data_IF_231996765759
#
_entry.id   IF_231996765759
#
_cell.length_a   1.000
_cell.length_b   1.000
_cell.length_c   1.000
_cell.angle_alpha   90.00
_cell.angle_beta   90.00
_cell.angle_gamma   90.00
#
_symmetry.space_group_name_H-M   'P 1'
#
loop_
_entity.id
_entity.type
_entity.pdbx_description
1 polymer ?
#
# COMPACT_ATOMS: atom_id res chain seq x y z
N UNK A 1 50.27 -12.47 65.85
CA UNK A 1 49.33 -13.41 66.72
C UNK A 1 48.03 -12.89 66.28
N UNK A 2 47.40 -14.32 65.55
CA UNK A 2 45.57 -13.34 65.83
C UNK A 2 44.91 -12.30 65.14
N UNK A 3 43.99 -12.55 64.45
CA UNK A 3 42.96 -12.93 63.73
C UNK A 3 42.61 -12.57 62.61
N UNK A 4 41.68 -13.01 61.51
CA UNK A 4 40.50 -13.89 61.48
C UNK A 4 40.31 -14.13 59.88
N UNK A 5 40.18 -15.06 59.97
CA UNK A 5 39.78 -15.98 58.43
C UNK A 5 38.29 -15.69 57.80
N UNK A 6 38.01 -15.85 56.84
CA UNK A 6 37.57 -16.30 55.46
C UNK A 6 35.74 -16.48 56.24
N UNK A 7 34.64 -15.80 55.34
CA UNK A 7 33.88 -16.67 54.92
C UNK A 7 33.20 -16.87 53.76
N UNK A 8 32.89 -17.70 53.07
CA UNK A 8 32.04 -17.99 51.67
C UNK A 8 31.08 -19.02 52.64
N UNK A 9 29.65 -18.40 52.02
CA UNK A 9 28.62 -19.41 52.31
C UNK A 9 27.77 -19.57 51.39
N UNK A 10 27.53 -21.04 51.24
CA UNK A 10 26.64 -21.46 49.84
C UNK A 10 25.09 -21.39 49.64
N UNK A 11 24.09 -21.78 48.98
CA UNK A 11 23.24 -21.24 48.88
C UNK A 11 22.10 -22.25 49.51
N UNK A 12 20.88 -21.66 50.44
CA UNK A 12 19.82 -22.71 50.55
C UNK A 12 18.35 -22.85 49.76
N UNK A 13 18.66 -23.98 49.16
CA UNK A 13 17.12 -24.06 48.51
C UNK A 13 15.77 -24.13 49.71
N UNK A 14 15.05 -23.77 49.27
CA UNK A 14 13.68 -23.95 49.85
C UNK A 14 12.32 -23.80 48.30
N UNK A 15 11.69 -24.89 48.19
CA UNK A 15 10.46 -24.76 47.31
C UNK A 15 9.07 -23.63 47.56
N UNK A 16 8.36 -23.36 46.30
CA UNK A 16 7.01 -23.53 46.01
C UNK A 16 6.59 -23.55 44.64
N UNK A 17 5.56 -24.35 44.54
CA UNK A 17 5.15 -24.64 43.31
C UNK A 17 3.82 -23.44 42.80
N UNK A 18 3.60 -23.51 41.69
CA UNK A 18 2.54 -23.07 41.33
C UNK A 18 2.59 -22.32 39.85
N UNK A 19 2.05 -23.03 38.68
CA UNK A 19 2.26 -22.45 37.27
C UNK A 19 2.03 -20.58 36.95
N UNK A 20 2.52 -20.42 35.89
CA UNK A 20 2.25 -19.08 35.78
C UNK A 20 3.06 -19.32 33.83
N UNK A 21 2.68 -19.55 33.06
CA UNK A 21 3.68 -19.40 31.36
C UNK A 21 3.11 -18.16 30.82
N UNK A 22 3.85 -17.36 31.43
CA UNK A 22 5.20 -16.70 30.22
C UNK A 22 4.01 -15.59 28.84
N UNK A 23 4.03 -14.27 29.03
CA UNK A 23 3.78 -13.55 28.24
C UNK A 23 4.81 -13.65 27.52
N UNK A 24 5.40 -14.02 26.36
CA UNK A 24 6.52 -14.21 25.35
C UNK A 24 6.47 -12.41 24.82
N UNK A 25 7.89 -11.68 24.98
CA UNK A 25 8.48 -10.71 25.25
C UNK A 25 8.66 -10.69 23.40
N UNK A 26 8.41 -9.70 22.43
CA UNK A 26 8.85 -9.94 21.00
C UNK A 26 10.36 -10.37 21.01
N UNK A 27 11.06 -10.73 20.45
CA UNK A 27 12.67 -11.38 20.49
C UNK A 27 12.71 -10.73 18.98
N UNK A 28 13.94 -10.16 19.09
CA UNK A 28 14.75 -9.45 18.07
C UNK A 28 15.62 -10.53 16.98
N UNK A 29 15.21 -10.60 15.90
CA UNK A 29 15.44 -12.07 15.01
C UNK A 29 17.06 -11.21 14.58
N UNK A 30 18.24 -12.13 14.91
CA UNK A 30 19.29 -12.02 14.47
C UNK A 30 19.29 -12.52 12.60
N UNK A 31 20.37 -12.28 12.49
CA UNK A 31 20.84 -12.53 10.99
C UNK A 31 20.55 -13.74 10.25
N UNK A 32 20.42 -15.13 11.34
CA UNK A 32 20.21 -15.98 11.17
C UNK A 32 19.61 -16.84 10.63
N UNK A 33 18.20 -15.89 11.12
CA UNK A 33 16.81 -16.10 10.75
C UNK A 33 16.06 -15.40 9.79
N UNK A 34 16.51 -14.83 8.96
CA UNK A 34 15.83 -14.17 7.68
C UNK A 34 16.65 -15.12 6.66
N UNK A 35 15.83 -14.83 5.36
CA UNK A 35 16.19 -15.30 4.01
C UNK A 35 17.56 -14.91 3.76
N UNK A 36 18.30 -15.74 2.89
CA UNK A 36 19.82 -15.22 2.58
C UNK A 36 19.71 -13.88 1.95
N UNK A 37 18.74 -13.82 0.89
CA UNK A 37 18.94 -12.52 0.49
C UNK A 37 18.51 -11.47 1.20
N UNK A 38 17.45 -11.47 2.46
CA UNK A 38 17.50 -10.59 3.29
C UNK A 38 18.80 -10.19 4.04
N UNK A 39 19.48 -11.17 4.73
CA UNK A 39 20.80 -10.81 4.98
C UNK A 39 21.80 -10.20 4.24
N UNK A 40 21.31 -10.52 3.04
CA UNK A 40 22.53 -9.42 2.30
C UNK A 40 21.84 -8.27 2.11
N UNK A 41 20.59 -8.17 2.34
CA UNK A 41 20.66 -6.41 2.14
C UNK A 41 20.62 -5.71 3.28
N UNK A 42 20.77 -6.63 4.90
CA UNK A 42 20.52 -6.08 5.90
C UNK A 42 22.28 -5.85 5.78
N UNK A 43 23.27 -6.75 5.88
CA UNK A 43 24.61 -6.37 5.88
C UNK A 43 24.88 -5.28 4.62
N UNK A 44 24.82 -5.11 3.59
CA UNK A 44 25.20 -4.04 2.74
C UNK A 44 24.85 -2.95 2.76
N UNK A 45 23.76 -2.42 3.90
CA UNK A 45 23.36 -1.67 5.00
C UNK A 45 23.93 -1.04 6.20
N UNK A 46 24.81 -2.29 6.51
CA UNK A 46 25.53 -1.86 7.45
C UNK A 46 25.06 -2.19 8.73
N UNK A 47 23.58 -3.17 8.51
CA UNK A 47 22.16 -3.50 9.45
C UNK A 47 22.42 -5.05 9.88
N UNK A 48 21.93 -4.93 11.26
CA UNK A 48 22.09 -6.45 11.73
C UNK A 48 20.26 -6.82 12.30
N UNK A 49 19.14 -5.95 11.76
CA UNK A 49 17.85 -6.58 11.91
C UNK A 49 17.11 -5.57 10.72
N UNK A 50 16.57 -6.30 10.63
CA UNK A 50 14.99 -5.65 9.55
C UNK A 50 14.41 -4.87 9.85
N UNK A 51 14.29 -4.14 11.09
CA UNK A 51 14.11 -3.25 12.04
C UNK A 51 14.88 -2.10 11.95
N UNK A 52 15.98 -2.07 11.24
CA UNK A 52 16.89 -0.75 11.15
C UNK A 52 16.81 -0.64 9.90
N UNK A 53 16.09 -1.27 9.02
CA UNK A 53 15.57 -0.50 7.36
C UNK A 53 15.50 0.60 7.58
N UNK A 54 14.01 1.23 8.31
CA UNK A 54 13.19 2.03 8.64
C UNK A 54 13.03 2.56 7.33
N UNK A 55 12.06 1.70 6.80
CA UNK A 55 11.56 2.05 5.46
C UNK A 55 9.96 3.06 5.54
N UNK A 56 10.05 3.17 4.30
CA UNK A 56 8.84 4.20 4.25
C UNK A 56 7.92 3.20 3.40
N UNK A 57 6.91 2.70 3.99
CA UNK A 57 5.36 2.37 2.71
C UNK A 57 4.71 3.20 2.74
N UNK A 58 4.87 3.62 1.11
CA UNK A 58 3.64 4.18 0.33
C UNK A 58 2.27 3.37 -0.78
N UNK A 59 2.45 2.10 0.05
CA UNK A 59 1.94 1.33 -0.99
C UNK A 59 0.97 0.06 0.52
N UNK A 60 0.47 0.79 0.84
CA UNK A 60 -0.08 -0.45 2.04
C UNK A 60 -1.95 0.30 2.62
N UNK A 61 -2.66 -0.73 3.05
CA UNK A 61 -4.46 -0.07 3.00
C UNK A 61 -4.60 -0.52 4.14
N UNK A 62 -5.77 0.04 4.09
CA UNK A 62 -7.00 -0.40 5.49
C UNK A 62 -8.61 -0.20 4.82
N UNK A 63 -9.15 -0.80 5.63
CA UNK A 63 -10.51 -0.27 5.52
C UNK A 63 -11.14 -0.30 6.99
N UNK A 64 -11.17 1.25 6.77
CA UNK A 64 -11.49 2.32 8.39
C UNK A 64 -12.64 1.26 8.94
N UNK A 65 -12.85 1.73 10.12
CA UNK A 65 -13.83 0.82 10.83
C UNK A 65 -14.84 1.42 10.86
N UNK A 66 -15.57 2.73 10.37
CA UNK A 66 -16.65 3.01 9.86
C UNK A 66 -17.33 2.34 8.41
N UNK A 67 -16.01 2.41 7.47
CA UNK A 67 -16.27 2.06 6.43
C UNK A 67 -16.41 0.55 6.22
N UNK A 68 -15.96 -0.56 7.08
CA UNK A 68 -16.31 -1.47 7.86
C UNK A 68 -17.71 -1.95 8.20
N UNK A 69 -17.94 -0.99 8.96
CA UNK A 69 -19.65 -1.37 9.58
C UNK A 69 -20.35 -0.95 8.46
N UNK A 70 -20.23 -0.10 7.54
CA UNK A 70 -20.65 -0.09 6.11
C UNK A 70 -20.79 -0.83 5.76
N UNK A 71 -19.65 -1.57 5.58
CA UNK A 71 -19.65 -2.74 4.13
C UNK A 71 -20.46 -4.31 4.94
N UNK A 72 -20.40 -4.35 6.07
CA UNK A 72 -21.66 -5.65 6.74
C UNK A 72 -22.99 -5.16 6.79
N UNK A 73 -23.01 -4.35 6.66
CA UNK A 73 -24.88 -3.37 6.85
C UNK A 73 -25.21 -3.21 4.65
N UNK A 74 -24.04 -3.86 4.30
CA UNK A 74 -24.84 -3.84 2.43
C UNK A 74 -25.35 -4.95 2.24
N UNK A 75 -26.27 -4.98 1.19
CA UNK A 75 -26.61 -6.18 0.63
C UNK A 75 -26.26 -6.31 -0.80
N UNK A 76 -25.79 -5.74 -1.72
CA UNK A 76 -24.91 -5.40 -2.75
C UNK A 76 -23.29 -5.65 -2.39
N UNK A 77 -22.70 -6.03 -3.85
CA UNK A 77 -21.25 -5.88 -3.85
C UNK A 77 -20.43 -4.82 -3.98
N UNK A 78 -19.73 -4.11 -3.30
CA UNK A 78 -19.01 -4.62 -2.15
C UNK A 78 -19.72 -4.90 -0.64
N UNK A 79 -19.46 -6.27 -0.04
CA UNK A 79 -19.76 -6.25 1.17
C UNK A 79 -18.71 -7.46 2.06
N UNK A 80 -19.16 -6.84 3.52
CA UNK A 80 -18.57 -8.48 4.27
C UNK A 80 -19.60 -8.65 5.27
N UNK A 81 -19.58 -10.11 5.47
CA UNK A 81 -20.25 -10.97 6.04
C UNK A 81 -19.45 -12.56 6.28
N UNK A 82 -20.00 -13.12 7.57
CA UNK A 82 -19.97 -14.41 7.44
C UNK A 82 -20.68 -14.93 6.82
N UNK A 83 -20.28 -16.08 5.85
CA UNK A 83 -20.89 -16.84 5.00
C UNK A 83 -20.95 -18.15 5.02
N UNK A 84 -22.30 -18.92 4.93
CA UNK A 84 -22.52 -20.31 5.42
C UNK A 84 -21.27 -21.25 5.16
N UNK A 85 -20.53 -22.07 6.38
CA UNK A 85 -19.77 -22.94 5.96
C UNK A 85 -18.31 -22.27 6.36
N UNK A 86 -18.38 -21.09 6.23
CA UNK A 86 -17.06 -20.24 7.16
C UNK A 86 -17.21 -19.88 8.24
N UNK A 87 -16.20 -20.07 9.59
CA UNK A 87 -16.13 -19.30 10.79
C UNK A 87 -15.85 -17.73 10.92
N UNK A 88 -15.43 -17.22 9.79
CA UNK A 88 -14.68 -15.99 9.81
C UNK A 88 -15.58 -14.82 8.38
N UNK A 89 -15.17 -13.82 9.12
CA UNK A 89 -16.08 -12.91 8.03
C UNK A 89 -15.34 -12.95 6.63
N UNK A 90 -16.19 -12.56 5.78
CA UNK A 90 -15.71 -12.43 3.99
C UNK A 90 -15.76 -11.15 3.62
N UNK A 91 -14.75 -10.73 2.93
CA UNK A 91 -15.00 -9.31 2.16
C UNK A 91 -15.49 -10.00 0.44
N UNK A 92 -16.32 -9.63 -0.09
CA UNK A 92 -16.86 -10.09 -1.41
C UNK A 92 -16.66 -8.49 -2.11
N UNK A 93 -15.95 -8.34 -3.10
CA UNK A 93 -15.65 -6.89 -3.48
C UNK A 93 -15.73 -7.09 -5.31
N UNK A 94 -15.89 -8.46 -5.98
CA UNK A 94 -15.92 -8.28 -7.20
C UNK A 94 -17.54 -9.22 -7.24
N UNK A 95 -18.33 -8.50 -8.49
CA UNK A 95 -19.46 -9.21 -8.84
C UNK A 95 -19.37 -10.72 -9.43
N UNK A 96 -18.43 -11.56 -10.18
CA UNK A 96 -18.07 -12.47 -10.23
C UNK A 96 -17.79 -13.22 -8.88
N UNK A 97 -17.50 -12.41 -7.82
CA UNK A 97 -16.93 -13.70 -6.36
C UNK A 97 -18.50 -13.71 -5.96
N UNK A 98 -19.27 -12.77 -6.41
CA UNK A 98 -20.79 -13.15 -5.78
C UNK A 98 -21.17 -14.15 -6.52
N UNK A 99 -21.50 -13.82 -7.84
CA UNK A 99 -21.87 -15.00 -8.99
C UNK A 99 -21.00 -16.58 -8.00
N UNK A 100 -19.89 -16.91 -7.81
CA UNK A 100 -19.17 -17.80 -7.76
C UNK A 100 -19.80 -18.44 -6.32
N UNK A 101 -19.88 -17.59 -5.43
CA UNK A 101 -20.50 -17.67 -4.15
C UNK A 101 -22.40 -18.45 -4.50
N UNK A 102 -23.03 -17.89 -5.33
CA UNK A 102 -24.51 -18.70 -5.43
C UNK A 102 -24.13 -19.84 -6.19
N UNK A 103 -23.32 -19.71 -7.22
CA UNK A 103 -23.03 -21.11 -7.75
C UNK A 103 -22.12 -22.10 -6.87
N UNK A 104 -21.72 -21.55 -6.19
CA UNK A 104 -21.46 -22.96 -5.41
C UNK A 104 -21.90 -23.56 -4.62
N UNK A 105 -23.26 -22.63 -3.82
CA UNK A 105 -24.09 -23.12 -3.25
C UNK A 105 -25.35 -24.23 -3.67
N UNK A 106 -24.68 -24.85 -4.85
CA UNK A 106 -25.16 -25.14 -5.89
C UNK A 106 -24.45 -26.62 -5.98
N UNK A 107 -22.69 -26.50 -5.75
CA UNK A 107 -21.79 -27.58 -5.94
C UNK A 107 -20.66 -27.20 -5.39
N UNK A 108 -20.74 -27.85 -4.12
CA UNK A 108 -20.48 -28.02 -2.41
C UNK A 108 -18.60 -27.80 -2.29
N UNK A 109 -17.69 -27.25 -4.05
CA UNK A 109 -16.60 -27.01 -3.56
C UNK A 109 -16.40 -25.75 -4.54
N UNK A 110 -16.73 -24.38 -4.08
CA UNK A 110 -15.57 -23.20 -4.02
C UNK A 110 -14.46 -22.67 -3.43
N UNK A 111 -13.45 -22.57 -4.05
CA UNK A 111 -12.14 -22.38 -3.64
C UNK A 111 -12.13 -20.40 -3.84
N UNK A 112 -13.15 -19.81 -3.99
CA UNK A 112 -13.57 -18.35 -4.51
C UNK A 112 -14.47 -17.18 -3.75
N UNK A 113 -14.70 -18.05 -2.82
CA UNK A 113 -15.74 -17.48 -2.11
C UNK A 113 -15.10 -16.56 -1.11
N UNK A 114 -14.94 -15.02 -2.06
CA UNK A 114 -14.40 -13.75 -1.13
C UNK A 114 -13.27 -13.97 -0.68
N UNK A 115 -12.71 -13.00 -0.34
CA UNK A 115 -11.36 -13.13 0.57
C UNK A 115 -11.95 -13.23 1.97
N UNK A 116 -10.68 -13.97 3.17
CA UNK A 116 -10.98 -13.48 4.78
C UNK A 116 -10.43 -12.48 4.80
N UNK A 117 -11.30 -11.75 5.80
CA UNK A 117 -10.75 -10.42 6.50
C UNK A 117 -11.08 -10.84 7.89
N UNK A 118 -9.59 -10.09 8.28
CA UNK A 118 -9.81 -9.68 9.74
C UNK A 118 -9.23 -8.68 9.78
N UNK A 119 -8.30 -8.53 11.47
CA UNK A 119 -8.01 -7.05 11.92
C UNK A 119 -6.74 -6.70 11.58
N UNK A 120 -6.35 -7.61 10.26
CA UNK A 120 -5.18 -6.80 9.53
C UNK A 120 -5.59 -5.98 8.49
N UNK A 121 -7.14 -5.74 8.29
CA UNK A 121 -7.15 -4.98 7.22
C UNK A 121 -7.65 -3.29 7.92
N UNK A 122 -8.27 -3.60 9.52
CA UNK A 122 -8.90 -1.91 10.10
C UNK A 122 -8.66 -1.75 11.59
N UNK A 123 -7.47 -2.82 12.15
CA UNK A 123 -6.92 -2.55 13.62
C UNK A 123 -6.02 -1.80 13.17
N UNK A 124 -5.60 -0.92 13.79
CA UNK A 124 -4.36 -0.20 13.96
C UNK A 124 -3.09 -0.68 14.77
N UNK A 125 -3.05 -1.74 15.26
CA UNK A 125 -2.18 -2.28 16.39
C UNK A 125 -2.11 -3.49 15.44
N UNK A 126 -2.54 -3.97 14.51
CA UNK A 126 -2.63 -4.91 13.73
C UNK A 126 -1.38 -4.32 12.37
N UNK A 127 -1.79 -3.35 12.06
CA UNK A 127 -0.97 -2.23 11.10
C UNK A 127 0.49 -2.21 11.69
N UNK A 128 0.56 -1.72 12.79
CA UNK A 128 1.83 -1.38 13.58
C UNK A 128 2.68 -2.81 13.84
N UNK A 129 2.20 -3.90 14.17
CA UNK A 129 2.67 -5.06 14.64
C UNK A 129 3.46 -5.21 13.32
N UNK A 130 2.66 -5.36 12.57
CA UNK A 130 3.34 -5.43 11.03
C UNK A 130 4.58 -4.55 10.37
N UNK A 131 4.58 -3.43 10.79
CA UNK A 131 5.59 -2.43 10.21
C UNK A 131 6.22 -3.37 11.41
N UNK A 132 6.45 -3.24 12.61
CA UNK A 132 7.44 -3.24 13.59
C UNK A 132 8.18 -4.38 13.16
N UNK A 133 7.67 -5.96 12.89
CA UNK A 133 7.98 -7.10 12.12
C UNK A 133 8.76 -6.84 10.57
N UNK A 134 8.07 -5.83 9.74
CA UNK A 134 8.97 -6.06 8.60
C UNK A 134 10.07 -4.45 8.66
N UNK A 135 10.48 -3.96 9.85
CA UNK A 135 11.21 -2.72 9.50
C UNK A 135 10.85 -1.42 8.99
N UNK A 136 9.14 -1.27 8.56
CA UNK A 136 8.94 -0.11 8.22
C UNK A 136 8.52 0.91 9.45
N UNK A 137 9.42 2.07 9.28
CA UNK A 137 8.74 3.23 10.36
C UNK A 137 7.73 3.92 9.93
N UNK A 138 7.65 4.08 8.73
CA UNK A 138 6.41 5.02 7.97
C UNK A 138 5.55 3.86 7.11
N UNK A 139 4.17 4.21 7.16
CA UNK A 139 3.32 3.80 6.30
C UNK A 139 2.20 4.86 6.05
N UNK A 140 2.37 5.32 4.51
CA UNK A 140 1.08 5.86 4.21
C UNK A 140 -0.09 5.28 3.88
N UNK A 141 -1.07 5.16 4.79
CA UNK A 141 -2.12 4.80 4.35
C UNK A 141 -2.75 5.00 3.77
N UNK A 142 -3.43 4.08 2.86
CA UNK A 142 -4.86 4.34 1.85
C UNK A 142 -6.20 3.44 1.86
N UNK A 143 -7.26 4.23 2.01
CA UNK A 143 -8.44 3.42 1.76
C UNK A 143 -8.23 2.39 0.83
N UNK A 144 -8.66 1.19 1.32
CA UNK A 144 -8.58 -0.40 -0.15
C UNK A 144 -9.36 -0.13 -0.66
N UNK A 145 -9.38 -0.34 -2.58
CA UNK A 145 -10.38 -0.41 -3.41
C UNK A 145 -11.60 -1.39 -3.06
N UNK A 146 -12.62 -0.95 -3.28
CA UNK A 146 -13.26 -0.49 -4.43
C UNK A 146 -13.56 1.58 -3.75
N UNK A 147 -13.06 1.78 -2.68
CA UNK A 147 -13.32 3.31 -2.22
C UNK A 147 -14.33 3.69 -1.68
N UNK A 148 -15.08 4.29 -2.79
CA UNK A 148 -16.58 4.91 -2.55
C UNK A 148 -17.38 4.55 -3.79
N UNK A 149 -16.73 4.02 -4.86
CA UNK A 149 -16.50 3.79 -6.62
C UNK A 149 -18.60 3.36 -6.73
N UNK A 150 -19.04 2.47 -5.69
CA UNK A 150 -20.43 1.93 -5.82
C UNK A 150 -21.25 2.43 -4.79
N UNK A 151 -20.60 3.48 -3.96
CA UNK A 151 -22.23 4.32 -3.12
C UNK A 151 -22.67 5.46 -4.59
N UNK A 152 -24.07 5.46 -4.19
CA UNK A 152 -24.51 6.95 -4.72
C UNK A 152 -23.61 8.05 -4.54
N UNK A 153 -23.46 9.17 -5.67
CA UNK A 153 -23.13 10.48 -5.24
C UNK A 153 -22.97 11.00 -4.22
N UNK A 154 -24.37 11.61 -3.32
CA UNK A 154 -24.85 12.02 -2.54
C UNK A 154 -23.92 11.07 -1.12
N UNK A 155 -24.07 9.89 -0.90
CA UNK A 155 -23.49 9.24 0.09
C UNK A 155 -21.92 9.33 0.18
N UNK A 156 -21.01 9.48 -1.44
CA UNK A 156 -19.75 9.41 -1.49
C UNK A 156 -19.10 10.75 -0.78
N UNK A 157 -20.05 11.71 -0.92
CA UNK A 157 -19.95 13.52 0.12
C UNK A 157 -19.51 12.78 1.17
N UNK A 158 -20.45 12.68 1.68
CA UNK A 158 -20.61 12.65 3.27
C UNK A 158 -19.36 11.57 3.64
N UNK A 159 -19.51 10.48 3.12
CA UNK A 159 -18.34 9.30 3.31
C UNK A 159 -16.99 9.72 3.12
N UNK A 160 -16.22 10.37 1.62
CA UNK A 160 -15.08 10.78 1.63
C UNK A 160 -14.95 11.86 2.89
N UNK A 161 -15.96 12.81 3.31
CA UNK A 161 -15.52 13.70 4.38
C UNK A 161 -14.86 13.05 5.79
N UNK A 162 -15.86 12.29 6.37
CA UNK A 162 -15.74 11.21 7.55
C UNK A 162 -14.55 10.17 7.38
N UNK A 163 -14.52 9.37 5.78
CA UNK A 163 -12.65 8.83 6.12
C UNK A 163 -11.92 9.30 5.86
N UNK A 164 -11.69 10.71 5.48
CA UNK A 164 -10.38 11.57 5.22
C UNK A 164 -10.64 12.26 6.36
N UNK A 165 -11.19 12.10 7.82
CA UNK A 165 -11.27 12.63 9.17
C UNK A 165 -10.78 11.58 9.88
N UNK A 166 -11.34 10.39 9.81
CA UNK A 166 -10.85 9.47 10.77
C UNK A 166 -9.64 8.79 10.31
N UNK A 167 -8.97 8.99 8.50
CA UNK A 167 -7.69 8.51 8.67
C UNK A 167 -6.52 9.70 9.18
N UNK A 168 -6.99 10.75 8.97
CA UNK A 168 -6.53 12.07 9.75
C UNK A 168 -5.94 12.35 11.33
N UNK A 169 -7.20 11.54 11.90
CA UNK A 169 -7.15 10.92 13.18
C UNK A 169 -6.23 10.00 13.86
N UNK A 170 -6.08 9.04 13.09
CA UNK A 170 -5.32 8.14 13.38
C UNK A 170 -3.75 8.48 12.98
N UNK A 171 -3.50 8.95 12.02
CA UNK A 171 -2.41 9.57 11.46
C UNK A 171 -1.59 10.80 12.62
N UNK A 172 -3.17 11.27 13.08
CA UNK A 172 -2.46 11.85 13.96
C UNK A 172 -1.93 11.79 15.75
N UNK A 173 -2.89 10.73 16.07
CA UNK A 173 -2.92 9.89 17.26
C UNK A 173 -1.00 9.03 16.94
N UNK A 174 -0.40 8.63 16.08
CA UNK A 174 0.83 7.80 15.48
C UNK A 174 2.22 7.84 15.77
N UNK A 175 2.08 9.09 16.24
CA UNK A 175 3.60 9.62 16.62
C UNK A 175 4.16 9.68 15.42
N UNK A 176 4.00 10.24 14.12
CA UNK A 176 4.59 10.16 12.94
C UNK A 176 4.95 9.03 12.41
N UNK A 177 4.40 7.87 12.92
CA UNK A 177 4.20 6.55 12.11
C UNK A 177 3.44 6.24 10.83
N UNK A 178 2.50 7.02 11.33
CA UNK A 178 1.54 7.21 9.97
C UNK A 178 0.83 8.48 9.26
N UNK A 179 1.04 8.29 7.68
CA UNK A 179 0.39 9.56 7.14
C UNK A 179 -0.23 8.51 5.68
N UNK A 180 -1.15 9.75 5.11
CA UNK A 180 -2.55 8.89 4.45
C UNK A 180 -2.11 9.37 2.81
N UNK A 181 -2.98 8.82 2.34
CA UNK A 181 -3.66 9.43 0.62
C UNK A 181 -5.13 9.31 0.95
N UNK A 182 -6.17 10.70 0.84
CA UNK A 182 -7.33 10.46 0.94
C UNK A 182 -8.19 9.97 0.02
N UNK A 183 -9.49 9.67 0.46
CA UNK A 183 -10.57 9.65 -0.74
C UNK A 183 -11.17 10.82 -0.83
N UNK A 184 -11.65 10.66 -2.19
CA UNK A 184 -12.68 11.49 -3.06
C UNK A 184 -13.98 11.48 -3.52
N UNK A 185 -15.20 11.60 -3.43
CA UNK A 185 -16.45 11.64 -4.20
C UNK A 185 -15.96 11.50 -5.94
N UNK A 186 -17.09 11.10 -6.65
CA UNK A 186 -16.79 11.00 -8.03
C UNK A 186 -17.27 12.22 -9.14
N UNK A 187 -18.13 12.71 -7.87
CA UNK A 187 -18.86 14.34 -9.24
C UNK A 187 -17.99 15.46 -8.72
N UNK A 188 -17.09 15.98 -10.12
CA UNK A 188 -16.15 16.92 -9.98
C UNK A 188 -16.04 17.92 -9.48
N UNK A 189 -17.47 18.79 -8.42
CA UNK A 189 -17.72 19.85 -7.88
C UNK A 189 -16.99 19.12 -6.71
N UNK A 190 -18.00 18.50 -5.77
CA UNK A 190 -17.61 18.05 -4.57
C UNK A 190 -16.24 17.38 -4.81
N UNK A 191 -15.50 16.38 -5.59
CA UNK A 191 -13.98 16.06 -5.71
C UNK A 191 -13.15 17.18 -5.85
N UNK A 192 -13.41 18.42 -6.26
CA UNK A 192 -12.43 19.28 -5.88
C UNK A 192 -12.75 20.14 -4.38
N UNK A 193 -14.18 20.64 -4.37
CA UNK A 193 -14.23 20.42 -2.58
C UNK A 193 -13.57 19.49 -1.55
N UNK A 194 -13.71 18.35 -1.47
CA UNK A 194 -12.79 17.81 -0.86
C UNK A 194 -11.62 17.63 -1.25
N UNK A 195 -10.96 17.56 -2.24
CA UNK A 195 -9.38 18.35 -2.18
C UNK A 195 -9.00 19.20 -1.87
N UNK A 196 -9.69 20.35 -1.66
CA UNK A 196 -9.45 21.43 -0.78
C UNK A 196 -9.46 21.22 0.85
N UNK A 197 -10.28 20.54 1.19
CA UNK A 197 -10.34 19.97 2.28
C UNK A 197 -9.31 19.06 3.13
N UNK A 198 -8.64 17.93 1.76
CA UNK A 198 -7.50 17.28 2.11
C UNK A 198 -6.24 18.06 2.34
N UNK A 199 -6.37 19.00 1.58
CA UNK A 199 -5.44 19.90 1.49
C UNK A 199 -4.96 20.27 2.95
N UNK A 200 -5.90 20.65 3.54
CA UNK A 200 -6.03 21.10 5.22
C UNK A 200 -5.40 20.39 5.87
N UNK A 201 -5.50 18.91 5.79
CA UNK A 201 -5.22 17.85 6.93
C UNK A 201 -3.68 17.21 6.71
N UNK A 202 -3.19 17.74 8.05
CA UNK A 202 -1.90 17.55 8.30
C UNK A 202 -1.03 16.39 7.85
N UNK A 203 -1.57 15.60 7.95
CA UNK A 203 -1.46 14.03 7.66
C UNK A 203 -1.73 12.90 6.09
N UNK A 204 -2.73 13.99 5.84
CA UNK A 204 -3.03 13.70 4.41
C UNK A 204 -2.07 13.94 3.28
N UNK A 205 -1.51 13.43 2.19
CA UNK A 205 -0.61 13.80 2.29
C UNK A 205 -0.39 13.94 -0.28
N UNK A 206 -1.60 13.46 -0.03
CA UNK A 206 -2.74 13.55 -1.55
C UNK A 206 -3.86 12.26 -1.67
N UNK A 207 -4.14 12.03 -2.75
CA UNK A 207 -5.08 10.95 -2.85
C UNK A 207 -4.72 9.78 -2.82
N UNK A 208 -5.65 8.79 -2.58
CA UNK A 208 -5.68 7.57 -3.88
C UNK A 208 -6.83 7.32 -5.03
N UNK A 209 -6.55 6.71 -5.95
CA UNK A 209 -8.01 7.35 -7.16
C UNK A 209 -7.92 5.95 -8.20
N UNK A 210 -8.68 5.24 -8.46
CA UNK A 210 -9.19 4.60 -9.60
C UNK A 210 -9.13 4.36 -10.94
N UNK A 211 -8.56 3.77 -11.74
CA UNK A 211 -8.71 4.51 -12.98
C UNK A 211 -9.79 4.80 -13.99
N UNK A 212 -10.94 4.46 -13.07
CA UNK A 212 -12.40 4.73 -13.26
C UNK A 212 -12.25 6.68 -13.34
N UNK A 213 -11.54 7.07 -13.07
CA UNK A 213 -11.66 8.27 -12.15
C UNK A 213 -12.49 9.29 -11.35
N UNK A 214 -13.48 10.08 -12.41
CA UNK A 214 -14.49 10.09 -11.87
C UNK A 214 -16.09 9.29 -12.03
N UNK A 215 -15.29 8.64 -13.21
CA UNK A 215 -16.46 7.74 -13.59
C UNK A 215 -16.50 7.22 -14.95
N UNK A 216 -15.81 7.81 -15.71
CA UNK A 216 -15.28 8.25 -17.14
C UNK A 216 -14.31 7.62 -17.90
N UNK A 217 -13.19 7.14 -16.89
CA UNK A 217 -11.95 6.97 -16.94
C UNK A 217 -11.00 8.08 -17.01
N UNK A 218 -9.79 8.01 -17.06
CA UNK A 218 -8.67 9.29 -16.65
C UNK A 218 -8.28 9.89 -18.01
N UNK A 219 -9.02 9.76 -18.98
CA UNK A 219 -9.26 10.75 -19.83
C UNK A 219 -10.06 11.76 -20.45
N UNK A 220 -10.87 11.25 -19.41
CA UNK A 220 -12.50 12.58 -19.53
C UNK A 220 -12.28 13.53 -19.25
N UNK A 221 -12.48 14.13 -20.50
CA UNK A 221 -12.07 16.26 -20.54
C UNK A 221 -12.66 16.62 -18.98
N UNK A 222 -13.55 16.24 -18.58
CA UNK A 222 -13.76 16.85 -17.35
C UNK A 222 -12.63 16.63 -16.06
N UNK A 223 -11.97 15.81 -16.39
CA UNK A 223 -10.85 15.92 -15.34
C UNK A 223 -9.93 16.53 -15.18
N UNK A 224 -9.78 17.48 -16.72
CA UNK A 224 -8.83 18.37 -16.47
C UNK A 224 -8.86 19.65 -15.37
N UNK A 225 -10.04 20.18 -15.17
CA UNK A 225 -10.08 20.51 -13.81
C UNK A 225 -9.56 20.22 -12.40
N UNK A 226 -9.67 18.45 -12.47
CA UNK A 226 -9.37 18.13 -11.33
C UNK A 226 -8.33 18.14 -11.50
N UNK A 227 -7.51 17.85 -12.12
CA UNK A 227 -5.77 17.77 -12.24
C UNK A 227 -5.18 18.89 -12.15
N UNK A 228 -5.69 19.84 -12.50
CA UNK A 228 -5.40 21.43 -12.45
C UNK A 228 -5.60 21.81 -11.13
N UNK A 229 -6.23 21.40 -10.12
CA UNK A 229 -6.91 21.25 -8.80
C UNK A 229 -6.14 20.72 -7.69
N UNK A 230 -5.47 19.27 -8.28
CA UNK A 230 -4.49 18.65 -7.41
C UNK A 230 -3.17 19.46 -7.60
N UNK A 231 -2.67 19.43 -8.86
CA UNK A 231 -1.51 20.02 -9.00
C UNK A 231 -0.94 21.34 -8.59
N UNK A 232 -2.12 22.67 -8.65
CA UNK A 232 -2.26 23.38 -7.56
C UNK A 232 -2.06 23.42 -6.25
N UNK A 233 -2.78 22.07 -5.34
CA UNK A 233 -2.46 22.09 -4.36
C UNK A 233 -1.09 21.44 -4.04
N UNK A 234 -0.61 20.93 -4.80
CA UNK A 234 0.79 19.99 -4.70
C UNK A 234 0.40 18.65 -4.40
N UNK A 235 -0.70 18.19 -4.48
CA UNK A 235 -1.28 16.58 -4.17
C UNK A 235 -0.65 15.82 -4.71
N UNK A 236 -0.33 14.77 -4.11
CA UNK A 236 0.07 13.21 -5.43
C UNK A 236 -1.24 12.54 -5.68
N UNK A 237 -1.07 12.10 -6.38
CA UNK A 237 -2.35 10.87 -6.65
C UNK A 237 -1.25 9.96 -7.14
N UNK A 238 -2.41 8.96 -5.72
CA UNK A 238 -1.65 7.26 -5.85
C UNK A 238 -3.09 6.73 -6.97
N UNK A 239 -2.42 6.48 -7.82
CA UNK A 239 -3.38 5.58 -9.01
C UNK A 239 -3.22 4.41 -8.81
N UNK A 240 -4.31 3.24 -8.67
CA UNK A 240 -4.18 2.07 -8.08
C UNK A 240 -5.88 1.32 -8.81
N UNK A 241 -5.09 0.05 -9.12
CA UNK A 241 -6.02 -0.81 -10.22
C UNK A 241 -7.29 -1.28 -9.48
N UNK A 242 -8.39 -1.32 -9.85
CA UNK A 242 -9.56 -2.37 -9.03
C UNK A 242 -10.42 -3.52 -9.85
N UNK A 243 -10.67 -2.71 -11.48
CA UNK A 243 -11.51 -2.97 -12.27
C UNK A 243 -10.84 -4.50 -12.88
N UNK A 244 -10.20 -4.73 -13.42
CA UNK A 244 -9.24 -5.24 -13.94
C UNK A 244 -9.64 -5.22 -15.98
N UNK A 245 -8.41 -6.07 -16.53
CA UNK A 245 -8.22 -5.93 -17.86
C UNK A 245 -8.33 -7.72 -18.55
N UNK A 246 -9.03 -7.84 -19.02
CA UNK A 246 -9.76 -9.37 -19.83
C UNK A 246 -9.59 -10.06 -18.56
N UNK A 247 -10.92 -9.87 -17.74
CA UNK A 247 -11.74 -10.91 -16.83
C UNK A 247 -11.90 -12.06 -17.33
N UNK A 248 -12.90 -11.55 -18.25
CA UNK A 248 -13.68 -12.97 -18.84
C UNK A 248 -12.58 -14.41 -19.15
N UNK A 249 -11.31 -14.33 -19.31
CA UNK A 249 -10.47 -15.53 -19.05
C UNK A 249 -9.76 -16.17 -17.93
N UNK A 250 -10.06 -15.21 -16.76
CA UNK A 250 -9.82 -15.93 -15.75
C UNK A 250 -10.23 -16.96 -14.49
N UNK A 251 -11.78 -17.09 -15.06
CA UNK A 251 -12.68 -17.55 -13.83
C UNK A 251 -12.16 -19.09 -13.73
N UNK A 252 -11.56 -19.81 -14.13
CA UNK A 252 -10.81 -21.08 -13.45
C UNK A 252 -9.32 -21.22 -12.99
N UNK A 253 -9.29 -19.91 -12.77
CA UNK A 253 -7.79 -19.71 -12.29
C UNK A 253 -7.74 -19.07 -10.69
N UNK A 254 -8.72 -19.19 -10.14
CA UNK A 254 -9.11 -18.29 -8.93
C UNK A 254 -8.87 -16.96 -9.14
N UNK A 255 -8.35 -16.22 -8.09
CA UNK A 255 -7.48 -14.81 -8.03
C UNK A 255 -6.33 -14.61 -8.70
N UNK A 256 -5.33 -15.77 -8.94
CA UNK A 256 -4.46 -15.83 -9.74
C UNK A 256 -4.13 -14.46 -10.72
N UNK A 257 -4.69 -14.84 -12.03
CA UNK A 257 -4.93 -14.19 -13.09
C UNK A 257 -4.87 -12.98 -13.25
N UNK A 258 -6.26 -12.58 -12.15
CA UNK A 258 -6.96 -11.41 -11.85
C UNK A 258 -6.21 -10.52 -11.18
N UNK A 259 -5.56 -10.77 -10.67
CA UNK A 259 -4.44 -9.72 -9.65
C UNK A 259 -3.08 -9.67 -10.04
N UNK A 260 -2.47 -10.67 -10.80
CA UNK A 260 -0.95 -10.40 -11.83
C UNK A 260 -1.34 -9.87 -13.02
N UNK A 261 -2.46 -10.01 -14.26
CA UNK A 261 -2.40 -9.90 -15.46
C UNK A 261 -3.78 -8.71 -15.48
N UNK A 262 -5.21 -8.71 -14.26
CA UNK A 262 -6.20 -7.63 -14.94
C UNK A 262 -5.26 -5.99 -14.39
N UNK A 263 -5.10 -6.39 -12.91
CA UNK A 263 -4.63 -4.97 -12.29
C UNK A 263 -3.69 -4.76 -12.61
N UNK A 264 -2.42 -5.02 -13.70
CA UNK A 264 -1.42 -5.03 -13.98
C UNK A 264 -1.72 -3.87 -15.62
N UNK A 265 -2.54 -4.58 -16.38
CA UNK A 265 -3.19 -4.27 -17.53
C UNK A 265 -4.15 -2.92 -17.53
N UNK A 266 -4.87 -2.62 -16.17
CA UNK A 266 -6.20 -1.57 -15.94
C UNK A 266 -4.93 -0.50 -15.67
N UNK A 267 -3.96 -0.12 -14.79
CA UNK A 267 -3.00 0.99 -14.74
C UNK A 267 -2.77 1.05 -16.12
N UNK A 268 -1.77 0.05 -17.03
CA UNK A 268 -1.07 0.27 -18.06
C UNK A 268 -1.93 0.73 -18.58
N UNK A 269 -3.52 0.50 -19.28
CA UNK A 269 -4.66 0.55 -20.08
C UNK A 269 -4.61 2.35 -19.77
N UNK A 270 -5.03 2.44 -18.54
CA UNK A 270 -5.57 3.48 -18.15
C UNK A 270 -4.40 4.91 -17.99
N UNK A 271 -2.99 4.74 -17.78
CA UNK A 271 -2.53 5.70 -17.49
C UNK A 271 -1.89 5.99 -19.28
N UNK A 272 -1.90 5.02 -20.14
CA UNK A 272 -1.43 4.80 -21.43
C UNK A 272 -3.12 5.89 -21.79
N UNK A 273 -3.85 5.61 -22.01
CA UNK A 273 -5.47 6.68 -22.48
C UNK A 273 -5.16 8.10 -21.41
N UNK A 274 -4.73 8.48 -20.44
CA UNK A 274 -4.49 9.98 -19.80
C UNK A 274 -3.28 10.28 -20.50
N UNK A 275 -2.00 9.91 -21.14
CA UNK A 275 -1.19 10.42 -21.83
C UNK A 275 -1.78 10.63 -23.04
N UNK A 276 -2.39 9.75 -24.09
CA UNK A 276 -3.09 10.10 -25.24
C UNK A 276 -3.98 10.93 -25.00
N UNK A 277 -4.47 10.98 -24.11
CA UNK A 277 -5.49 12.44 -24.19
C UNK A 277 -4.80 13.99 -24.07
N UNK A 278 -3.29 13.80 -24.60
CA UNK A 278 -2.96 15.36 -24.16
C UNK A 278 -3.06 15.91 -22.94
N UNK A 279 -4.07 15.80 -21.84
CA UNK A 279 -4.24 16.86 -20.76
C UNK A 279 -2.63 16.85 -19.83
N UNK A 280 -1.72 16.13 -19.97
CA UNK A 280 -0.74 15.85 -19.15
C UNK A 280 0.33 17.40 -19.49
N UNK A 281 0.21 17.62 -20.68
CA UNK A 281 0.52 18.82 -21.54
C UNK A 281 0.35 20.29 -20.77
N UNK A 282 -0.64 19.82 -20.19
CA UNK A 282 -1.60 21.34 -19.15
C UNK A 282 -1.20 21.23 -17.86
N UNK A 283 -1.00 20.04 -17.57
CA UNK A 283 -0.24 19.55 -16.26
C UNK A 283 0.56 19.10 -15.55
N UNK A 284 1.97 19.69 -16.75
CA UNK A 284 3.17 19.39 -16.55
C UNK A 284 3.83 19.30 -14.95
N UNK A 285 3.29 19.55 -14.01
CA UNK A 285 3.92 18.87 -12.28
C UNK A 285 3.05 18.27 -11.87
N UNK A 286 1.80 17.57 -12.24
CA UNK A 286 1.22 16.55 -11.80
C UNK A 286 2.13 15.61 -11.29
N UNK A 287 1.54 14.89 -9.91
CA UNK A 287 2.30 13.87 -9.48
C UNK A 287 1.62 12.60 -9.55
N UNK A 288 1.85 11.68 -10.01
CA UNK A 288 1.37 10.19 -10.23
C UNK A 288 2.22 9.35 -9.95
N UNK A 289 2.04 8.75 -8.41
CA UNK A 289 2.23 7.30 -8.14
C UNK A 289 1.63 6.70 -8.67
N UNK A 290 2.22 5.36 -9.51
CA UNK A 290 1.73 3.96 -9.84
C UNK A 290 2.03 3.17 -9.21
N UNK A 291 0.72 2.43 -8.81
CA UNK A 291 0.66 1.37 -8.47
C UNK A 291 1.54 -0.17 -9.20
N UNK A 292 2.04 -1.28 -8.67
CA UNK A 292 2.65 -2.18 -8.88
C UNK A 292 3.42 -2.14 -10.39
N UNK A 293 4.72 -1.03 -9.62
CA UNK A 293 6.04 -0.90 -10.66
C UNK A 293 4.96 -0.39 -11.95
N UNK A 294 3.69 0.48 -12.09
CA UNK A 294 3.30 0.85 -13.36
C UNK A 294 3.01 -0.47 -14.19
N UNK A 295 2.64 -1.62 -13.51
CA UNK A 295 1.95 -1.95 -14.45
C UNK A 295 3.19 -2.89 -14.97
N UNK A 296 2.58 -2.73 -16.58
CA UNK A 296 3.61 -3.31 -17.75
C UNK A 296 4.14 -1.81 -18.54
N UNK A 297 4.10 -0.67 -18.32
CA UNK A 297 4.83 0.82 -18.70
C UNK A 297 5.83 0.87 -18.91
N UNK A 298 7.01 -0.02 -18.05
CA UNK A 298 8.23 0.32 -18.14
C UNK A 298 8.90 -0.42 -19.61
N UNK A 299 8.29 -1.94 -19.41
CA UNK A 299 8.80 -2.61 -20.17
C UNK A 299 7.38 -2.21 -21.98
N UNK A 300 6.41 -1.90 -21.70
CA UNK A 300 6.20 -1.64 -22.84
C UNK A 300 6.18 0.20 -23.90
N UNK A 301 7.17 0.56 -22.79
CA UNK A 301 7.39 2.18 -22.97
C UNK A 301 7.57 2.50 -24.35
N UNK A 302 8.69 1.27 -25.16
CA UNK A 302 9.35 2.13 -26.27
C UNK A 302 7.88 1.15 -27.45
N UNK A 303 7.42 0.41 -27.32
CA UNK A 303 6.24 -0.24 -28.39
C UNK A 303 5.46 1.33 -28.09
N UNK A 304 4.52 1.32 -27.20
CA UNK A 304 4.12 2.73 -27.08
C UNK A 304 4.33 3.99 -27.92
N UNK A 305 5.88 4.56 -27.71
CA UNK A 305 6.56 5.50 -28.63
C UNK A 305 6.15 5.01 -30.15
N UNK A 306 6.76 3.93 -30.53
CA UNK A 306 6.58 3.50 -32.00
C UNK A 306 5.12 3.43 -32.72
N UNK A 307 4.44 2.95 -31.68
CA UNK A 307 2.98 2.98 -32.19
C UNK A 307 2.36 4.65 -32.36
N UNK A 308 2.66 5.21 -31.31
CA UNK A 308 2.11 6.55 -31.39
C UNK A 308 2.58 7.57 -32.66
N UNK A 309 4.10 7.23 -32.70
CA UNK A 309 4.64 7.89 -34.00
C UNK A 309 4.79 7.66 -35.14
N UNK A 310 3.84 6.60 -35.62
CA UNK A 310 3.51 5.98 -36.70
C UNK A 310 1.58 6.45 -36.76
N UNK A 311 0.93 6.76 -35.63
CA UNK A 311 -0.56 7.55 -35.82
C UNK A 311 0.10 8.92 -35.88
N UNK A 312 0.14 9.32 -37.15
CA UNK A 312 -0.24 11.15 -36.98
C UNK A 312 -1.30 11.76 -36.64
N UNK A 313 -2.41 11.21 -36.80
CA UNK A 313 -3.65 11.97 -35.82
C UNK A 313 -3.22 11.81 -33.98
N UNK A 314 -2.78 10.86 -33.47
CA UNK A 314 -2.31 11.02 -31.94
C UNK A 314 -1.29 11.59 -31.75
N UNK A 315 0.23 11.27 -32.75
CA UNK A 315 1.70 12.42 -32.35
C UNK A 315 1.04 13.30 -32.35
N UNK A 316 0.27 14.33 -32.86
CA UNK A 316 0.60 15.74 -33.10
C UNK A 316 -0.71 16.45 -32.44
N UNK A 317 -1.43 15.24 -31.59
CA UNK A 317 -1.94 15.72 -29.90
C UNK A 317 -0.95 15.97 -28.65
N UNK A 318 0.42 15.57 -28.80
CA UNK A 318 0.63 15.45 -27.54
C UNK A 318 2.80 16.37 -27.88
N UNK A 319 2.94 16.94 -26.89
CA UNK A 319 4.02 17.72 -27.04
C UNK A 319 5.43 16.67 -26.84
N UNK A 320 5.71 15.57 -26.04
CA UNK A 320 6.29 14.37 -26.64
C UNK A 320 6.04 13.12 -26.55
N UNK A 321 6.96 12.35 -26.73
CA UNK A 321 6.40 11.27 -26.84
C UNK A 321 6.22 9.88 -25.22
N UNK A 322 5.25 9.31 -25.95
CA UNK A 322 4.69 8.72 -24.00
C UNK A 322 5.38 8.18 -22.89
N UNK A 323 6.86 7.78 -23.45
CA UNK A 323 8.05 7.42 -22.67
C UNK A 323 8.65 8.97 -22.09
N UNK A 324 8.64 9.98 -22.13
CA UNK A 324 8.45 11.27 -21.84
C UNK A 324 7.83 11.95 -20.55
N UNK A 325 6.39 11.26 -20.68
CA UNK A 325 5.55 11.40 -19.96
C UNK A 325 5.87 10.49 -18.48
N UNK A 326 5.73 9.17 -19.37
CA UNK A 326 5.84 8.15 -18.19
C UNK A 326 7.64 8.55 -17.05
N UNK A 327 8.60 9.02 -17.33
CA UNK A 327 9.52 9.05 -17.03
C UNK A 327 9.38 10.07 -15.96
N UNK A 328 8.30 11.12 -16.13
CA UNK A 328 8.08 12.51 -14.90
C UNK A 328 7.17 11.23 -13.53
N UNK A 329 6.80 10.62 -13.75
CA UNK A 329 6.00 9.89 -12.70
C UNK A 329 6.61 8.94 -11.67
N UNK A 330 5.84 8.55 -10.94
CA UNK A 330 6.47 8.11 -9.72
C UNK A 330 5.60 6.49 -9.56
N UNK A 331 6.69 5.38 -9.40
CA UNK A 331 6.60 3.84 -9.29
C UNK A 331 6.59 3.43 -7.87
N UNK A 332 5.70 2.47 -7.43
CA UNK A 332 5.94 1.76 -6.04
C UNK A 332 7.67 1.03 -7.05
N UNK A 333 7.96 -0.05 -5.47
CA UNK A 333 8.49 -1.42 -5.88
C UNK A 333 7.86 -2.93 -5.81
N UNK A 334 6.80 -2.75 -6.20
CA UNK A 334 5.97 -3.98 -5.98
C UNK A 334 6.54 -4.44 -7.59
N UNK A 335 7.58 -5.58 -7.51
CA UNK A 335 7.80 -6.17 -8.59
C UNK A 335 7.74 -7.78 -8.11
N UNK A 336 8.11 -7.62 -7.10
CA UNK A 336 8.35 -8.84 -6.53
C UNK A 336 9.36 -9.67 -7.48
N UNK A 337 10.31 -9.41 -8.22
CA UNK A 337 11.39 -10.16 -8.62
C UNK A 337 12.21 -9.39 -9.15
N UNK A 338 13.58 -9.52 -8.95
CA UNK A 338 14.80 -8.43 -9.58
C UNK A 338 14.66 -8.40 -11.06
N UNK A 339 14.65 -8.37 -12.05
CA UNK A 339 14.82 -8.29 -13.54
C UNK A 339 12.91 -7.69 -13.53
N UNK A 340 12.32 -7.44 -12.93
CA UNK A 340 11.27 -6.48 -13.26
C UNK A 340 11.72 -5.16 -12.83
N UNK A 341 12.40 -5.34 -11.32
CA UNK A 341 12.71 -3.89 -10.73
C UNK A 341 13.72 -3.34 -11.73
N UNK A 342 14.54 -4.16 -11.79
CA UNK A 342 16.01 -3.35 -12.57
C UNK A 342 15.13 -3.22 -13.84
N UNK A 343 14.29 -3.77 -15.00
CA UNK A 343 13.83 -2.84 -15.97
C UNK A 343 12.93 -1.63 -15.56
N UNK A 344 12.74 -1.25 -14.82
CA UNK A 344 11.61 -0.34 -14.07
C UNK A 344 13.00 0.88 -13.64
N UNK A 345 14.40 0.31 -13.10
CA UNK A 345 15.77 1.37 -13.03
C UNK A 345 15.68 1.87 -13.89
N UNK A 346 16.02 1.10 -15.18
CA UNK A 346 16.66 1.26 -16.43
C UNK A 346 15.80 2.16 -17.22
N UNK A 347 14.77 2.20 -16.98
CA UNK A 347 13.86 3.21 -17.38
C UNK A 347 13.24 4.59 -16.94
N UNK A 348 13.30 4.51 -15.90
CA UNK A 348 12.78 5.75 -14.89
C UNK A 348 13.88 6.47 -13.89
N UNK A 349 15.12 5.50 -13.79
CA UNK A 349 15.70 5.68 -12.45
C UNK A 349 15.05 5.89 -11.40
N UNK A 350 16.13 5.74 -10.29
CA UNK A 350 15.95 4.97 -9.33
C UNK A 350 15.40 6.29 -8.30
N UNK A 351 15.40 7.58 -8.86
CA UNK A 351 14.64 8.87 -8.08
C UNK A 351 13.53 8.82 -8.01
N UNK A 352 12.62 7.47 -9.13
CA UNK A 352 10.98 7.62 -8.90
C UNK A 352 10.68 6.68 -8.44
N UNK A 353 10.89 5.76 -7.98
CA UNK A 353 11.14 4.55 -7.22
C UNK A 353 10.73 4.48 -5.93
N UNK A 354 9.13 4.09 -5.09
CA UNK A 354 9.21 4.07 -4.10
C UNK A 354 8.77 2.63 -3.17
N UNK A 355 9.20 2.71 -1.98
CA UNK A 355 8.84 1.00 -1.23
C UNK A 355 7.42 1.11 -1.36
N UNK A 356 7.08 0.00 -1.38
CA UNK A 356 5.44 -0.27 -0.94
C UNK A 356 5.14 -2.14 -0.87
N UNK A 357 3.97 -2.53 -0.14
CA UNK A 357 3.70 -3.83 0.60
C UNK A 357 2.86 -4.47 -0.15
N UNK A 358 2.01 -3.45 -0.67
CA UNK A 358 0.16 -4.11 -0.83
C UNK A 358 -0.46 -4.39 0.30
N UNK A 359 0.12 -4.40 1.92
CA UNK A 359 -0.43 -4.99 3.00
C UNK A 359 -1.75 -4.22 2.61
N UNK A 360 -2.70 -4.95 3.58
CA UNK A 360 -2.58 -6.88 4.03
C UNK A 360 -3.14 -7.61 3.16
N UNK A 361 -3.09 -7.66 1.23
CA UNK A 361 -4.00 -8.13 0.65
C UNK A 361 -3.25 -10.10 0.19
N UNK A 362 -2.05 -9.81 0.84
CA UNK A 362 -1.15 -11.18 0.31
C UNK A 362 -0.41 -11.73 1.79
N UNK A 363 -1.65 -12.07 2.21
CA UNK A 363 -0.96 -12.93 3.69
C UNK A 363 0.15 -13.84 3.41
N UNK A 364 0.89 -14.35 4.49
CA UNK A 364 1.09 -15.97 4.56
C UNK A 364 0.37 -16.99 4.69
N UNK A 365 0.21 -17.72 4.35
CA UNK A 365 -0.68 -19.59 4.74
C UNK A 365 -0.39 -19.47 5.66
N UNK A 366 -1.33 -19.91 6.49
CA UNK A 366 -1.41 -20.00 8.37
C UNK A 366 -2.38 -21.19 8.30
N UNK A 367 -1.58 -22.01 9.22
CA UNK A 367 -3.41 -23.18 9.45
C UNK A 367 -3.52 -22.68 10.12
N UNK A 368 -5.53 -23.03 10.07
CA UNK A 368 -6.35 -22.33 11.24
C UNK A 368 -6.28 -22.12 12.55
N UNK A 369 -5.54 -22.96 13.23
CA UNK A 369 -5.57 -22.72 14.59
C UNK A 369 -4.45 -21.51 14.89
N UNK A 370 -3.78 -20.78 13.96
CA UNK A 370 -2.91 -19.22 14.51
C UNK A 370 -3.68 -17.93 13.76
N UNK A 371 -4.63 -17.85 13.86
CA UNK A 371 -4.95 -16.23 12.86
C UNK A 371 -4.84 -15.82 13.95
N UNK A 372 -4.27 -15.83 15.21
CA UNK A 372 -4.26 -14.34 16.33
C UNK A 372 -3.04 -14.53 16.01
N UNK A 373 -1.86 -13.69 15.57
CA UNK A 373 -1.01 -12.79 15.33
C UNK A 373 0.10 -13.02 13.72
N UNK A 374 -0.97 -13.31 12.29
CA UNK A 374 -1.00 -12.86 11.32
C UNK A 374 0.49 -12.16 10.66
N UNK A 375 0.39 -11.14 11.80
CA UNK A 375 2.23 -10.10 11.53
C UNK A 375 2.70 -10.03 12.33
N UNK A 376 2.83 -11.34 12.89
CA UNK A 376 4.18 -11.70 13.53
C UNK A 376 4.96 -12.83 13.04
N UNK A 377 4.27 -13.36 11.27
CA UNK A 377 4.94 -13.83 11.02
C UNK A 377 5.40 -13.06 9.34
N UNK A 378 6.64 -13.44 8.54
CA UNK A 378 7.44 -12.76 7.62
C UNK A 378 6.24 -13.43 6.26
N UNK A 379 6.05 -12.02 6.37
CA UNK A 379 5.23 -12.09 4.76
C UNK A 379 5.83 -12.00 3.51
N UNK A 380 5.64 -13.59 2.67
CA UNK A 380 6.57 -13.65 1.55
C UNK A 380 6.54 -12.47 0.43
N UNK A 381 5.14 -11.61 0.36
CA UNK A 381 4.76 -10.42 -0.25
C UNK A 381 5.79 -9.43 -0.30
N UNK A 382 5.85 -9.07 1.23
CA UNK A 382 7.13 -8.34 1.27
C UNK A 382 8.47 -8.46 1.41
N UNK A 383 8.86 -10.00 2.14
CA UNK A 383 9.94 -10.79 1.52
C UNK A 383 10.68 -10.09 0.11
N UNK A 384 10.21 -10.67 -0.99
CA UNK A 384 10.34 -10.60 -2.07
C UNK A 384 10.54 -9.11 -2.57
N UNK A 385 9.75 -7.93 -1.77
CA UNK A 385 10.06 -6.50 -2.39
C UNK A 385 11.23 -6.45 -1.91
N UNK A 386 11.62 -6.72 -0.97
CA UNK A 386 13.01 -6.73 0.02
C UNK A 386 14.14 -7.39 -0.78
N UNK A 387 14.13 -8.63 -1.49
CA UNK A 387 14.88 -9.85 -2.51
C UNK A 387 15.25 -9.52 -3.69
N UNK A 388 14.00 -8.39 -3.89
CA UNK A 388 14.19 -8.04 -5.47
C UNK A 388 15.65 -6.53 -5.24
N UNK A 389 15.77 -6.03 -4.42
CA UNK A 389 16.47 -4.97 -4.24
C UNK A 389 17.96 -5.35 -3.66
N UNK A 390 18.06 -6.44 -3.58
CA UNK A 390 19.39 -7.05 -2.80
C UNK A 390 20.71 -6.64 -3.48
N UNK A 391 20.68 -7.25 -4.92
CA UNK A 391 21.57 -6.70 -5.41
C UNK A 391 22.01 -5.41 -5.85
N UNK A 392 21.32 -4.63 -5.59
CA UNK A 392 21.57 -3.22 -6.11
C UNK A 392 22.87 -2.55 -4.98
N UNK A 393 23.26 -0.96 -5.51
CA UNK A 393 23.88 -0.55 -4.17
C UNK A 393 23.09 -0.09 -3.21
N UNK A 394 24.16 0.54 -2.01
CA UNK A 394 23.59 0.76 -1.24
C UNK A 394 22.44 1.95 -0.92
N UNK A 395 22.94 3.12 -2.13
CA UNK A 395 22.61 4.34 -2.15
C UNK A 395 21.14 4.31 -3.02
N UNK A 396 20.94 3.16 -3.62
CA UNK A 396 19.94 3.20 -4.38
C UNK A 396 18.86 2.47 -3.47
N UNK A 397 19.59 1.82 -3.28
CA UNK A 397 18.23 0.82 -1.44
C UNK A 397 17.76 1.79 -0.66
N UNK A 398 18.87 2.83 -0.37
CA UNK A 398 18.48 3.44 0.35
C UNK A 398 17.33 4.82 -0.36
N UNK A 399 17.60 5.02 -1.37
CA UNK A 399 16.71 5.70 -2.23
C UNK A 399 15.67 5.39 -2.31
N UNK A 400 15.06 4.25 -2.44
CA UNK A 400 14.04 3.30 -3.06
C UNK A 400 13.11 3.09 -1.16
N UNK A 401 13.48 2.62 -0.75
CA UNK A 401 13.19 2.48 0.82
C UNK A 401 12.63 3.66 1.84
N UNK A 402 13.32 4.60 1.23
CA UNK A 402 12.71 5.99 2.14
C UNK A 402 12.85 7.58 1.55
N UNK A 403 14.17 7.87 0.77
CA UNK A 403 14.81 8.79 0.63
C UNK A 403 13.39 9.68 -0.32
N UNK A 404 13.37 8.86 -1.56
CA UNK A 404 12.21 8.98 -2.83
C UNK A 404 11.05 9.47 -1.92
N UNK A 405 10.66 8.72 -1.29
CA UNK A 405 9.33 9.03 -0.49
C UNK A 405 9.12 10.31 0.57
N UNK A 406 10.34 10.54 1.15
CA UNK A 406 10.43 11.71 2.36
C UNK A 406 10.28 12.79 1.13
N UNK A 407 10.78 12.93 -0.29
CA UNK A 407 10.91 13.88 -1.43
C UNK A 407 9.88 14.34 -1.76
N UNK A 408 8.90 12.94 -2.40
CA UNK A 408 8.15 12.84 -2.97
C UNK A 408 6.87 13.43 -2.25
N UNK A 409 6.43 13.46 -0.60
CA UNK A 409 5.73 13.29 -0.05
C UNK A 409 5.74 14.27 1.37
N UNK A 410 7.19 14.99 0.97
CA UNK A 410 7.59 16.44 1.69
C UNK A 410 7.74 15.58 3.66
N UNK A 411 7.96 14.30 3.99
CA UNK A 411 7.85 13.52 4.69
C UNK A 411 9.08 13.99 5.93
N UNK A 412 8.88 14.51 7.00
CA UNK A 412 9.86 15.01 8.01
C UNK A 412 11.09 13.90 7.94
N UNK A 413 12.30 13.79 8.05
CA UNK A 413 13.30 13.09 8.12
C UNK A 413 13.31 12.25 9.66
N UNK A 414 13.67 11.06 9.97
CA UNK A 414 13.76 10.26 11.20
C UNK A 414 14.32 11.39 12.24
N UNK A 415 14.90 11.94 11.84
CA UNK A 415 16.24 13.06 12.90
C UNK A 415 14.93 13.70 13.68
N UNK A 416 14.19 14.56 13.15
CA UNK A 416 13.00 15.32 13.39
C UNK A 416 12.49 15.15 14.40
N UNK A 417 11.54 13.63 13.63
CA UNK A 417 10.47 13.32 14.94
C UNK A 417 10.35 13.47 16.09
N UNK A 418 12.60 12.51 16.87
CA UNK A 418 12.64 12.49 18.16
C UNK A 418 12.62 14.28 18.80
N UNK A 419 12.83 15.19 18.07
CA UNK A 419 12.96 16.74 19.00
C UNK A 419 11.86 17.44 18.71
N UNK A 420 10.50 17.25 18.16
CA UNK A 420 9.56 17.90 18.52
C UNK A 420 9.10 17.24 20.07
N UNK A 421 9.20 16.01 19.87
CA UNK A 421 8.40 15.38 21.57
C UNK A 421 9.76 16.29 22.53
N UNK A 422 11.04 16.77 22.18
CA UNK A 422 11.75 16.91 24.17
C UNK A 422 11.08 17.98 23.72
N UNK A 423 10.88 19.35 23.07
CA UNK A 423 10.56 20.45 23.04
C UNK A 423 9.31 20.42 23.69
N UNK A 424 8.18 19.27 22.97
CA UNK A 424 6.47 19.39 23.96
C UNK A 424 6.20 19.08 25.18
N UNK A 425 7.34 18.52 25.58
CA UNK A 425 7.73 17.88 27.48
C UNK A 425 8.42 18.60 28.34
N UNK A 426 8.91 20.46 27.32
CA UNK A 426 9.74 20.95 28.27
C UNK A 426 9.33 22.13 28.12
N UNK A 427 7.85 22.15 27.89
CA UNK A 427 6.85 24.05 27.39
C UNK A 427 5.66 22.93 28.21
N UNK A 428 5.22 22.44 29.27
CA UNK A 428 4.03 21.62 29.83
C UNK A 428 4.42 22.32 31.13
#
# INVERSE_FOLDING_TARGET
MEALKQNACSPLEVTSEGGGSRTQLATMRAVGDVSHALARLLQKQGKTSVRELQAIDLHTHVYLPRYMDMLRTRKDVPFVRTLPGHDDERLIILPDEQKQIDEARATATSISAGRPIGGEYWDVNEKLRYMDHHGIQVSVLSLANPWLDFLPAKEQVLMARLLNKDIQDICSSSNGRFFAFGVIPQTLDDAIAELHHISELKNVRGIILSTAGLGKGLDDPEMLAFYQTIEKLGLTIFLHPHYGVGNEHYHNYGHALFLALGFTFETTVAVSQLILSGMLDQVPNLKLLLAHSGGTLPFLAGRLDSCVAHDLAISKRLQHAPSAYLKRFYYDAIAYHTPALQCLIDFVGSDRIVFGTDNPFFPPEVEDSNKQGLNDFDWPSTISNYEAMVDLNADIQRAILRENAQQLLQLPSPSCIHIDHIMSHLIG
#
